data_IF_103017494115
#
_entry.id   IF_103017494115
#
_cell.length_a   1.000
_cell.length_b   1.000
_cell.length_c   1.000
_cell.angle_alpha   90.00
_cell.angle_beta   90.00
_cell.angle_gamma   90.00
#
_symmetry.space_group_name_H-M   'P 1'
#
loop_
_entity.id
_entity.type
_entity.pdbx_description
1 polymer ?
#
# COMPACT_ATOMS: atom_id res chain seq x y z
N UNK A 1 -78.49 -15.91 -19.98
CA UNK A 1 -77.84 -14.84 -19.41
C UNK A 1 -76.44 -15.39 -19.80
N UNK A 2 -75.79 -14.51 -20.23
CA UNK A 2 -73.86 -15.09 -20.73
C UNK A 2 -73.75 -13.83 -20.02
N UNK A 3 -72.99 -14.55 -19.12
CA UNK A 3 -71.90 -14.06 -18.32
C UNK A 3 -70.31 -13.60 -19.07
N UNK A 4 -70.49 -12.39 -19.63
CA UNK A 4 -69.00 -11.75 -19.84
C UNK A 4 -67.87 -12.02 -18.66
N UNK A 5 -67.10 -12.72 -19.08
CA UNK A 5 -65.91 -12.25 -18.17
C UNK A 5 -64.59 -11.61 -18.38
N UNK A 6 -64.61 -10.30 -17.66
CA UNK A 6 -63.93 -8.94 -18.47
C UNK A 6 -61.61 -9.54 -17.96
N UNK A 7 -61.14 -9.91 -19.09
CA UNK A 7 -60.31 -10.13 -18.01
C UNK A 7 -58.76 -9.06 -18.23
N UNK A 8 -58.92 -8.87 -17.17
CA UNK A 8 -57.86 -7.25 -17.03
C UNK A 8 -56.44 -8.11 -17.00
N UNK A 9 -55.92 -7.20 -18.21
CA UNK A 9 -54.58 -7.89 -18.56
C UNK A 9 -53.52 -6.27 -17.73
N UNK A 10 -52.91 -7.00 -16.72
CA UNK A 10 -52.42 -5.95 -15.53
C UNK A 10 -50.78 -5.88 -16.59
N UNK A 11 -50.55 -5.20 -17.23
CA UNK A 11 -49.07 -4.69 -17.87
C UNK A 11 -48.38 -4.04 -16.67
N UNK A 12 -47.67 -5.17 -16.25
CA UNK A 12 -46.45 -4.75 -15.41
C UNK A 12 -45.14 -3.84 -16.38
N UNK A 13 -45.51 -2.77 -16.10
CA UNK A 13 -44.21 -1.97 -16.41
C UNK A 13 -43.26 -1.73 -15.78
N UNK A 14 -41.98 -2.61 -16.16
CA UNK A 14 -41.26 -2.80 -15.31
C UNK A 14 -40.46 -1.94 -15.70
N UNK A 15 -40.23 -0.76 -14.71
CA UNK A 15 -39.18 0.46 -14.45
C UNK A 15 -38.09 0.10 -14.05
N UNK A 16 -37.06 -0.10 -15.56
CA UNK A 16 -35.97 -0.31 -15.23
C UNK A 16 -35.22 0.65 -14.67
N UNK A 17 -33.85 0.72 -13.88
CA UNK A 17 -33.31 1.65 -12.85
C UNK A 17 -32.85 2.38 -14.17
N UNK A 18 -32.43 3.52 -14.17
CA UNK A 18 -31.84 4.54 -14.80
C UNK A 18 -30.59 4.01 -14.72
N UNK A 19 -30.71 3.59 -16.06
CA UNK A 19 -28.80 3.01 -16.49
C UNK A 19 -27.94 4.36 -15.76
N UNK A 20 -27.56 4.64 -14.81
CA UNK A 20 -26.35 5.55 -14.89
C UNK A 20 -25.26 5.98 -15.61
N UNK A 21 -25.82 7.04 -16.45
CA UNK A 21 -25.09 7.03 -17.99
C UNK A 21 -23.76 7.73 -16.97
N UNK A 22 -22.90 6.79 -17.61
CA UNK A 22 -21.06 6.53 -17.25
C UNK A 22 -20.83 8.25 -17.78
N UNK A 23 -20.76 9.44 -16.84
CA UNK A 23 -20.47 10.55 -16.90
C UNK A 23 -18.93 10.43 -17.48
N UNK A 24 -18.96 11.19 -18.76
CA UNK A 24 -17.90 11.41 -19.45
C UNK A 24 -16.31 11.83 -18.18
N UNK A 25 -15.86 10.89 -17.87
CA UNK A 25 -14.52 11.26 -17.12
C UNK A 25 -14.30 12.80 -18.08
N UNK A 26 -13.76 13.39 -17.46
CA UNK A 26 -13.33 14.61 -18.11
C UNK A 26 -11.98 14.48 -18.26
N UNK A 27 -11.30 14.72 -19.93
CA UNK A 27 -10.23 14.25 -20.52
C UNK A 27 -8.96 14.80 -19.62
N UNK A 28 -9.16 15.68 -19.27
CA UNK A 28 -8.31 16.32 -18.66
C UNK A 28 -8.43 16.72 -16.86
N UNK A 29 -7.43 16.47 -16.04
CA UNK A 29 -7.24 16.97 -15.10
C UNK A 29 -7.09 18.45 -15.12
N UNK A 30 -7.18 19.63 -14.97
CA UNK A 30 -6.47 20.68 -14.73
C UNK A 30 -4.99 20.87 -14.01
N UNK A 31 -3.92 21.11 -14.37
CA UNK A 31 -2.79 21.06 -13.54
C UNK A 31 -2.21 23.00 -13.45
N UNK A 32 -1.55 23.17 -12.48
CA UNK A 32 -1.33 24.21 -11.86
C UNK A 32 0.38 24.55 -11.47
N UNK A 33 1.34 25.38 -12.21
CA UNK A 33 2.74 25.24 -11.77
C UNK A 33 2.98 25.58 -10.38
N UNK A 34 3.34 25.34 -9.04
CA UNK A 34 3.43 25.59 -7.97
C UNK A 34 4.82 24.96 -7.50
N UNK A 35 6.04 26.30 -6.85
CA UNK A 35 7.17 25.56 -6.39
C UNK A 35 8.07 24.50 -7.27
N UNK A 36 8.06 25.05 -8.42
CA UNK A 36 8.81 23.74 -9.80
C UNK A 36 8.35 22.33 -10.29
N UNK A 37 6.97 22.34 -9.40
CA UNK A 37 6.35 21.12 -9.99
C UNK A 37 4.73 21.50 -10.42
N UNK A 38 4.21 20.71 -10.82
CA UNK A 38 2.40 20.43 -11.22
C UNK A 38 1.66 20.01 -9.94
N UNK A 39 0.43 20.71 -9.93
CA UNK A 39 -0.51 20.24 -8.73
C UNK A 39 -1.89 20.27 -9.46
N UNK A 40 -2.29 19.59 -8.87
CA UNK A 40 -3.78 19.07 -9.49
C UNK A 40 -5.04 19.50 -8.28
N UNK A 41 -6.28 20.55 -8.70
CA UNK A 41 -7.16 20.99 -8.03
C UNK A 41 -7.50 20.16 -7.35
N UNK A 42 -7.90 19.42 -6.07
CA UNK A 42 -8.39 18.69 -5.36
C UNK A 42 -10.22 18.67 -5.81
N UNK A 43 -10.71 19.84 -5.93
CA UNK A 43 -11.98 19.57 -6.88
C UNK A 43 -12.22 18.90 -7.96
N UNK A 44 -11.15 18.88 -9.02
CA UNK A 44 -11.11 18.07 -10.51
C UNK A 44 -11.20 16.64 -10.11
N UNK A 45 -10.19 16.59 -9.11
CA UNK A 45 -10.49 15.06 -8.49
C UNK A 45 -11.73 14.41 -7.96
N UNK A 46 -12.14 15.09 -7.19
CA UNK A 46 -13.15 14.96 -7.01
C UNK A 46 -14.23 14.38 -7.83
N UNK A 47 -14.15 15.13 -8.70
CA UNK A 47 -15.29 15.19 -10.21
C UNK A 47 -14.91 14.46 -11.12
N UNK A 48 -13.49 14.03 -11.26
CA UNK A 48 -13.00 12.45 -12.07
C UNK A 48 -13.09 11.45 -11.42
N UNK A 49 -13.38 11.09 -10.12
CA UNK A 49 -13.69 10.23 -9.14
C UNK A 49 -15.55 10.31 -9.32
N UNK A 50 -16.32 10.94 -9.46
CA UNK A 50 -17.57 11.35 -8.90
C UNK A 50 -17.90 11.03 -7.76
N UNK A 51 -17.30 11.72 -6.56
CA UNK A 51 -16.56 11.99 -5.23
C UNK A 51 -17.64 13.83 -4.72
N UNK A 52 -18.22 13.42 -3.67
CA UNK A 52 -18.45 14.68 -3.40
C UNK A 52 -17.10 15.25 -2.25
N UNK A 53 -17.04 16.36 -2.14
CA UNK A 53 -15.80 17.10 -1.02
C UNK A 53 -16.20 17.49 -0.28
N UNK A 54 -16.12 17.40 0.69
CA UNK A 54 -16.31 18.19 2.10
C UNK A 54 -14.82 18.65 2.87
N UNK A 55 -15.09 20.47 3.09
CA UNK A 55 -14.45 20.82 4.30
C UNK A 55 -14.22 20.66 5.62
N UNK A 56 -13.53 20.60 6.16
CA UNK A 56 -13.56 19.67 7.60
C UNK A 56 -12.76 20.72 8.23
N UNK A 57 -12.42 20.87 9.64
CA UNK A 57 -11.33 22.16 10.15
C UNK A 57 -10.09 21.33 10.03
N UNK A 58 -9.58 22.35 10.38
CA UNK A 58 -8.11 22.10 9.94
C UNK A 58 -7.65 22.35 8.88
N UNK A 59 -8.36 22.62 7.28
CA UNK A 59 -8.23 22.72 6.41
C UNK A 59 -8.10 21.04 5.77
N UNK A 60 -8.53 20.24 6.38
CA UNK A 60 -8.78 18.98 6.36
C UNK A 60 -9.88 18.76 4.86
N UNK A 61 -9.74 17.98 4.20
CA UNK A 61 -10.74 17.75 3.02
C UNK A 61 -11.02 16.57 2.65
N UNK A 62 -12.05 15.65 2.55
CA UNK A 62 -12.51 14.32 2.31
C UNK A 62 -13.56 14.64 0.96
N UNK A 63 -12.73 13.86 0.32
CA UNK A 63 -13.65 12.79 -0.67
C UNK A 63 -13.86 11.85 -0.35
N UNK A 64 -14.91 12.02 -0.91
CA UNK A 64 -16.08 10.03 -0.91
C UNK A 64 -17.09 9.76 -1.87
N UNK A 65 -16.63 8.39 -2.24
CA UNK A 65 -18.11 8.05 -3.63
C UNK A 65 -18.73 6.52 -2.49
N UNK A 66 -19.24 6.18 -1.71
CA UNK A 66 -19.44 4.26 -1.46
C UNK A 66 -18.57 4.28 -0.21
N UNK A 67 -17.93 3.59 -0.58
CA UNK A 67 -16.67 2.96 0.14
C UNK A 67 -15.43 3.33 -0.13
N UNK A 68 -15.19 4.45 -1.35
CA UNK A 68 -14.08 5.48 -1.63
C UNK A 68 -13.80 6.40 -0.72
N UNK A 69 -12.70 6.74 -0.35
CA UNK A 69 -12.50 7.59 0.41
C UNK A 69 -10.93 8.15 0.53
N UNK A 70 -10.58 9.29 0.40
CA UNK A 70 -9.38 10.23 -0.17
C UNK A 70 -9.27 11.69 1.38
N UNK A 71 -8.52 11.55 1.94
CA UNK A 71 -8.67 12.23 3.28
C UNK A 71 -6.82 12.70 3.30
N UNK A 72 -6.97 14.04 2.90
CA UNK A 72 -6.06 15.02 3.09
C UNK A 72 -6.20 16.35 3.52
N UNK A 73 -5.00 16.48 4.37
CA UNK A 73 -5.15 17.89 5.43
C UNK A 73 -4.05 18.83 4.48
N UNK A 74 -4.00 19.90 4.19
CA UNK A 74 -3.34 21.29 3.74
C UNK A 74 -1.95 21.16 4.82
N UNK A 75 -0.79 21.39 4.18
CA UNK A 75 0.11 21.59 4.73
C UNK A 75 0.92 20.32 5.64
N UNK A 76 0.06 19.38 4.86
CA UNK A 76 0.33 17.93 6.01
C UNK A 76 0.91 16.80 4.91
N UNK A 77 2.19 16.29 5.18
CA UNK A 77 2.40 15.36 4.29
C UNK A 77 1.57 13.92 5.02
N UNK A 78 0.75 13.66 5.21
CA UNK A 78 -0.11 12.76 6.23
C UNK A 78 -1.46 12.78 5.80
N UNK A 79 -2.13 11.65 5.72
CA UNK A 79 -3.54 11.78 5.11
C UNK A 79 -4.19 10.32 5.29
N UNK A 80 -5.76 10.13 4.60
CA UNK A 80 -5.49 8.78 4.41
C UNK A 80 -6.44 8.26 3.08
N UNK A 81 -6.17 6.95 2.64
CA UNK A 81 -6.86 6.23 2.01
C UNK A 81 -7.72 5.18 1.95
N UNK A 82 -8.87 4.89 1.96
CA UNK A 82 -9.62 3.92 2.21
C UNK A 82 -9.65 3.73 3.53
N UNK A 83 -9.10 4.50 4.53
CA UNK A 83 -9.22 4.41 6.29
C UNK A 83 -7.55 4.01 6.06
N UNK A 84 -6.68 3.68 5.43
CA UNK A 84 -5.01 3.36 5.82
C UNK A 84 -4.55 4.49 5.53
N UNK A 85 -3.65 4.84 6.39
CA UNK A 85 -3.37 6.09 7.01
C UNK A 85 -1.68 5.89 5.83
N UNK A 86 -1.52 7.21 4.65
CA UNK A 86 -0.80 7.13 3.54
C UNK A 86 0.40 8.56 4.46
N UNK A 87 1.19 8.65 3.63
CA UNK A 87 2.15 9.78 3.48
C UNK A 87 2.36 10.21 2.35
N UNK A 88 1.87 11.52 2.19
CA UNK A 88 2.21 11.98 0.33
C UNK A 88 3.42 12.94 0.47
N UNK A 89 3.83 12.46 -0.79
CA UNK A 89 5.07 12.74 -1.52
C UNK A 89 5.62 14.67 -0.96
N UNK A 90 4.94 15.21 -1.46
CA UNK A 90 4.33 16.41 -1.13
C UNK A 90 3.19 17.16 -0.39
N UNK A 91 3.35 17.93 0.82
CA UNK A 91 2.21 18.47 1.46
C UNK A 91 1.01 19.20 0.39
N UNK A 92 -0.16 18.41 0.66
CA UNK A 92 -1.04 19.23 0.25
C UNK A 92 -0.52 21.22 -0.14
N UNK A 93 -1.30 21.96 -0.82
CA UNK A 93 -1.34 23.14 -0.88
C UNK A 93 -2.68 24.04 -0.86
N UNK A 94 -2.89 25.04 -0.22
CA UNK A 94 -3.68 25.85 -1.21
C UNK A 94 -3.20 27.00 -1.82
N UNK A 95 -3.56 26.98 -3.38
CA UNK A 95 -3.77 28.30 -4.37
C UNK A 95 -4.64 28.97 -4.62
N UNK A 96 -4.99 29.85 -4.88
CA UNK A 96 -5.89 31.14 -5.01
C UNK A 96 -6.99 30.36 -4.21
N UNK A 97 -6.95 30.26 -2.44
CA UNK A 97 -7.78 29.63 -2.07
C UNK A 97 -8.69 28.01 -2.18
N UNK A 98 -7.83 27.39 -2.68
CA UNK A 98 -8.50 26.32 -3.17
C UNK A 98 -7.13 25.06 -2.77
N UNK A 99 -7.72 23.87 -2.21
CA UNK A 99 -6.98 23.17 -2.52
C UNK A 99 -5.79 21.90 -3.39
N UNK A 100 -4.77 21.99 -3.57
CA UNK A 100 -4.13 21.18 -4.60
C UNK A 100 -3.88 20.07 -3.98
N UNK A 101 -3.17 18.97 -4.96
CA UNK A 101 -1.79 18.20 -4.21
C UNK A 101 -1.17 17.41 -5.65
N UNK A 102 0.28 17.87 -5.07
CA UNK A 102 1.07 16.85 -6.09
C UNK A 102 0.21 16.51 -7.58
N UNK A 103 0.84 16.82 -8.79
CA UNK A 103 0.36 15.65 -9.72
C UNK A 103 1.26 14.22 -9.73
N UNK A 104 2.33 14.34 -8.82
CA UNK A 104 3.33 13.03 -8.25
C UNK A 104 1.87 12.38 -7.23
N UNK A 105 1.82 13.04 -6.58
CA UNK A 105 1.12 12.08 -5.50
C UNK A 105 -0.38 11.58 -5.96
N UNK A 106 -1.12 12.62 -6.84
CA UNK A 106 -1.48 11.58 -7.60
C UNK A 106 -1.87 10.37 -8.14
N UNK A 107 -0.66 10.46 -9.32
CA UNK A 107 -0.14 9.54 -9.89
C UNK A 107 0.24 8.67 -9.29
N UNK A 108 1.17 8.46 -8.38
CA UNK A 108 2.02 7.02 -7.70
C UNK A 108 1.50 6.94 -6.45
N UNK A 109 -0.02 8.08 -5.51
CA UNK A 109 -0.13 7.53 -4.21
C UNK A 109 -1.44 7.34 -4.75
N UNK A 110 -2.27 7.93 -5.07
CA UNK A 110 -4.00 7.61 -5.24
C UNK A 110 -4.45 7.47 -6.17
N UNK A 111 -4.37 7.46 -7.51
CA UNK A 111 -4.75 6.75 -8.57
C UNK A 111 -4.38 5.20 -8.38
N UNK A 112 -3.26 4.48 -8.08
CA UNK A 112 -2.90 3.14 -7.89
C UNK A 112 -3.72 2.72 -6.88
N UNK A 113 -4.14 3.39 -5.75
CA UNK A 113 -5.23 2.74 -5.05
C UNK A 113 -6.84 2.74 -4.91
N UNK A 114 -7.14 4.20 -6.56
CA UNK A 114 -8.56 4.51 -6.23
C UNK A 114 -9.13 3.49 -7.55
N UNK A 115 -8.17 3.36 -8.54
CA UNK A 115 -8.57 2.75 -9.86
C UNK A 115 -7.65 1.48 -10.35
N UNK A 116 -8.07 0.14 -10.79
CA UNK A 116 -7.02 -1.11 -11.10
C UNK A 116 -7.00 -0.67 -12.60
N UNK A 117 -7.48 0.08 -13.15
CA UNK A 117 -7.26 0.54 -15.03
C UNK A 117 -6.00 1.32 -15.16
N UNK A 118 -5.18 1.27 -13.92
CA UNK A 118 -4.11 2.17 -14.25
C UNK A 118 -2.70 1.57 -13.78
N UNK A 119 -2.98 -0.17 -13.23
CA UNK A 119 -1.92 -0.84 -13.03
C UNK A 119 -2.11 -1.62 -14.30
N UNK A 120 -0.45 -2.43 -14.65
CA UNK A 120 -0.55 -3.20 -16.23
C UNK A 120 -0.79 -4.40 -15.42
N UNK A 121 -1.38 -4.98 -16.77
CA UNK A 121 -2.21 -6.30 -16.35
C UNK A 121 -1.14 -7.59 -16.32
N UNK A 122 -0.47 -8.21 -15.32
CA UNK A 122 0.26 -9.11 -15.17
C UNK A 122 -0.18 -10.35 -14.16
N UNK A 123 -0.19 -11.34 -14.68
CA UNK A 123 -0.30 -12.59 -13.91
C UNK A 123 0.83 -13.00 -13.17
N UNK A 124 0.91 -12.83 -11.77
CA UNK A 124 1.75 -13.08 -10.64
C UNK A 124 1.47 -14.68 -10.37
N UNK A 125 3.32 -15.81 -10.64
CA UNK A 125 3.42 -16.80 -10.37
C UNK A 125 4.06 -16.86 -9.30
N UNK A 126 5.38 -15.60 -8.79
CA UNK A 126 6.06 -16.32 -8.11
C UNK A 126 6.44 -15.02 -7.02
N UNK A 127 7.05 -15.12 -5.73
CA UNK A 127 7.12 -13.97 -4.92
C UNK A 127 8.57 -14.67 -4.19
N UNK A 128 9.50 -13.54 -4.10
CA UNK A 128 10.93 -13.41 -3.39
C UNK A 128 10.44 -13.07 -1.85
N UNK A 129 10.60 -14.08 -0.67
CA UNK A 129 10.38 -13.36 0.35
C UNK A 129 11.29 -13.08 0.47
N UNK A 130 12.15 -12.01 1.48
CA UNK A 130 13.67 -11.73 2.10
C UNK A 130 13.48 -11.31 4.07
N UNK A 131 13.68 -12.32 4.79
CA UNK A 131 13.67 -12.66 5.73
C UNK A 131 14.73 -11.20 6.06
N UNK A 132 14.62 -9.71 6.61
CA UNK A 132 15.96 -8.88 7.33
C UNK A 132 16.54 -9.79 8.26
N UNK A 133 17.81 -9.16 8.03
CA UNK A 133 19.11 -9.36 8.81
C UNK A 133 19.86 -11.11 8.77
N UNK A 134 20.39 -11.43 9.56
CA UNK A 134 20.58 -13.07 9.57
C UNK A 134 22.00 -13.14 9.69
N UNK A 135 22.67 -14.15 10.18
CA UNK A 135 23.77 -14.69 10.93
C UNK A 135 24.75 -13.49 11.82
N UNK A 136 25.46 -12.70 11.35
CA UNK A 136 26.44 -11.67 12.28
C UNK A 136 25.45 -10.26 12.17
N UNK A 137 24.39 -9.89 11.36
CA UNK A 137 23.80 -9.01 11.42
C UNK A 137 21.98 -9.43 12.78
N UNK A 138 22.22 -9.08 13.69
CA UNK A 138 21.08 -9.70 14.54
C UNK A 138 19.82 -8.51 14.29
N UNK A 139 20.10 -7.34 13.28
CA UNK A 139 18.94 -6.48 13.54
C UNK A 139 18.67 -5.77 15.09
N UNK A 140 17.55 -5.26 14.94
CA UNK A 140 16.90 -4.72 16.34
C UNK A 140 16.65 -5.87 17.53
N UNK A 141 17.13 -5.35 18.97
CA UNK A 141 17.49 -6.06 20.10
C UNK A 141 15.20 -6.13 20.09
N UNK A 142 14.88 -7.38 20.86
CA UNK A 142 13.50 -7.16 21.45
C UNK A 142 13.61 -7.90 22.92
N UNK A 143 12.07 -8.15 23.58
CA UNK A 143 11.92 -8.34 24.57
C UNK A 143 12.89 -10.21 25.10
N UNK A 144 12.99 -10.85 26.06
CA UNK A 144 13.33 -11.78 25.89
C UNK A 144 14.36 -12.12 25.39
N UNK A 145 15.37 -11.70 25.14
CA UNK A 145 16.81 -11.82 24.61
C UNK A 145 16.43 -12.24 23.06
N UNK A 146 15.55 -11.57 22.54
CA UNK A 146 15.47 -12.22 20.75
C UNK A 146 15.90 -10.59 20.25
N UNK A 147 15.97 -11.54 18.96
CA UNK A 147 17.07 -10.72 18.01
C UNK A 147 15.80 -10.56 16.78
N UNK A 148 15.41 -9.39 16.10
CA UNK A 148 14.90 -8.96 14.55
C UNK A 148 14.94 -10.04 13.68
N UNK A 149 16.33 -10.94 13.67
CA UNK A 149 16.70 -11.74 12.31
C UNK A 149 15.79 -13.11 12.93
N UNK A 150 15.58 -13.71 14.09
CA UNK A 150 14.70 -14.53 14.36
C UNK A 150 13.51 -14.32 14.39
N UNK A 151 13.12 -13.91 14.54
CA UNK A 151 11.70 -12.99 14.05
C UNK A 151 11.07 -12.98 12.88
N UNK A 152 12.00 -12.03 11.96
CA UNK A 152 11.77 -12.33 10.62
C UNK A 152 11.86 -13.71 9.87
N UNK A 153 12.71 -14.20 10.78
CA UNK A 153 12.99 -15.77 9.56
C UNK A 153 11.65 -16.22 10.15
N UNK A 154 11.54 -16.63 11.44
CA UNK A 154 10.12 -17.00 11.29
C UNK A 154 8.83 -16.86 10.61
N UNK A 155 8.24 -15.63 11.25
CA UNK A 155 7.34 -15.08 10.23
C UNK A 155 7.36 -15.49 8.65
N UNK A 156 8.46 -15.03 8.31
CA UNK A 156 9.20 -15.20 6.45
C UNK A 156 9.04 -17.11 6.52
N UNK A 157 9.44 -18.04 6.97
CA UNK A 157 9.18 -19.33 6.95
C UNK A 157 7.26 -19.29 7.04
N UNK A 158 6.94 -19.40 7.63
CA UNK A 158 5.12 -19.54 7.73
C UNK A 158 4.53 -18.29 6.59
N UNK A 159 4.94 -17.59 6.21
CA UNK A 159 4.45 -16.54 4.68
C UNK A 159 4.83 -17.41 3.95
N UNK A 160 6.09 -18.16 3.31
CA UNK A 160 6.21 -18.90 2.47
C UNK A 160 5.18 -20.19 2.35
N UNK A 161 5.24 -20.81 3.34
CA UNK A 161 4.18 -21.87 3.21
C UNK A 161 2.81 -21.81 3.14
N UNK A 162 2.09 -20.70 3.72
CA UNK A 162 0.90 -20.20 3.27
C UNK A 162 1.04 -19.70 1.63
N UNK A 163 1.95 -19.11 1.55
CA UNK A 163 1.92 -18.43 -0.53
C UNK A 163 2.05 -19.64 -1.09
N UNK A 164 2.98 -20.40 -0.56
CA UNK A 164 2.67 -22.15 -1.27
C UNK A 164 1.59 -22.46 -1.81
N UNK A 165 0.42 -22.73 -0.31
CA UNK A 165 -0.37 -23.61 -0.29
C UNK A 165 -1.66 -22.42 -0.97
N UNK A 166 -1.55 -21.19 -1.49
CA UNK A 166 -2.37 -20.52 -2.25
C UNK A 166 -1.87 -20.37 -4.26
N UNK A 167 -0.87 -21.38 -4.17
CA UNK A 167 -0.24 -22.20 -5.75
C UNK A 167 1.04 -20.75 -5.84
N UNK A 168 1.31 -20.23 -5.34
CA UNK A 168 2.86 -19.54 -5.74
C UNK A 168 4.38 -20.10 -6.01
N UNK A 169 5.04 -20.16 -6.60
CA UNK A 169 6.27 -20.54 -6.20
C UNK A 169 6.70 -19.36 -5.68
N UNK A 170 7.52 -20.29 -4.84
CA UNK A 170 8.11 -18.93 -3.30
C UNK A 170 9.97 -19.31 -3.12
N UNK A 171 10.43 -18.02 -3.04
CA UNK A 171 11.81 -18.41 -3.27
C UNK A 171 12.00 -17.19 -2.01
N UNK A 172 13.17 -17.75 -1.36
CA UNK A 172 13.51 -17.16 -0.02
C UNK A 172 15.41 -16.34 -0.17
N UNK A 173 15.53 -15.40 0.50
CA UNK A 173 16.94 -14.90 0.26
C UNK A 173 17.90 -16.10 1.36
N UNK A 174 17.02 -16.08 2.62
CA UNK A 174 17.54 -17.22 3.96
C UNK A 174 16.32 -17.81 4.04
N UNK A 175 16.79 -19.18 4.59
CA UNK A 175 15.77 -20.12 5.16
C UNK A 175 16.53 -20.38 6.24
N UNK A 176 17.50 -20.46 6.84
CA UNK A 176 18.10 -20.23 7.85
C UNK A 176 18.99 -19.02 8.23
N UNK A 177 19.61 -19.27 9.76
CA UNK A 177 20.73 -17.81 10.22
C UNK A 177 21.88 -17.97 9.06
N UNK A 178 21.75 -17.00 8.15
CA UNK A 178 22.89 -16.58 7.48
C UNK A 178 22.59 -15.19 7.38
N UNK A 179 23.52 -14.93 6.78
CA UNK A 179 23.81 -13.21 6.16
C UNK A 179 24.15 -13.08 4.71
N UNK A 180 23.02 -13.10 4.17
CA UNK A 180 23.15 -12.68 2.81
C UNK A 180 22.91 -10.78 2.92
N UNK A 181 24.26 -10.46 2.01
CA UNK A 181 24.44 -9.20 2.13
C UNK A 181 23.12 -8.22 1.26
N UNK A 182 23.49 -7.11 1.18
CA UNK A 182 22.35 -6.19 0.64
C UNK A 182 22.00 -6.60 -0.91
N UNK A 183 23.66 -6.66 -1.39
CA UNK A 183 23.38 -7.27 -2.93
C UNK A 183 23.24 -8.50 -3.12
N UNK A 184 23.29 -9.58 -2.06
CA UNK A 184 23.32 -10.86 -2.54
C UNK A 184 21.51 -11.13 -2.54
N UNK A 185 21.14 -9.85 -1.68
CA UNK A 185 19.51 -10.03 -2.36
C UNK A 185 18.97 -9.84 -3.16
N UNK A 186 19.32 -8.89 -3.78
CA UNK A 186 19.05 -8.33 -5.10
C UNK A 186 19.28 -9.17 -6.51
N UNK A 187 20.97 -9.77 -6.06
CA UNK A 187 21.41 -10.44 -6.99
C UNK A 187 20.56 -12.13 -6.81
N UNK A 188 19.74 -12.35 -5.82
CA UNK A 188 18.93 -13.36 -5.70
C UNK A 188 17.61 -13.48 -6.82
N UNK A 189 17.29 -12.09 -5.48
CA UNK A 189 15.48 -11.94 -6.80
C UNK A 189 16.07 -12.27 -8.51
N UNK A 190 17.32 -11.60 -8.73
CA UNK A 190 17.52 -10.71 -10.41
C UNK A 190 17.72 -12.75 -11.38
N UNK A 191 18.80 -13.32 -10.30
CA UNK A 191 18.51 -14.90 -10.90
C UNK A 191 16.81 -15.66 -10.85
N UNK A 192 16.24 -15.19 -9.80
CA UNK A 192 14.39 -16.09 -9.77
C UNK A 192 13.57 -15.76 -10.49
N UNK A 193 14.14 -13.87 -10.84
CA UNK A 193 12.76 -13.64 -11.62
C UNK A 193 11.81 -13.22 -10.73
N UNK A 194 11.59 -13.41 -9.74
CA UNK A 194 10.05 -13.24 -8.96
C UNK A 194 9.19 -12.44 -9.10
N UNK A 195 7.83 -12.33 -9.75
CA UNK A 195 6.79 -11.23 -10.01
C UNK A 195 6.92 -9.97 -8.55
N UNK A 196 6.89 -10.69 -7.49
CA UNK A 196 7.29 -10.16 -6.15
C UNK A 196 8.23 -9.63 -5.27
N UNK A 197 8.77 -8.94 -4.16
CA UNK A 197 9.43 -8.75 -3.94
C UNK A 197 8.99 -8.61 -2.72
N UNK A 198 9.10 -9.10 -1.07
CA UNK A 198 8.62 -8.83 -0.11
C UNK A 198 10.09 -9.40 0.81
N UNK A 199 10.39 -7.57 1.51
CA UNK A 199 11.26 -7.79 2.72
C UNK A 199 10.41 -7.60 3.89
N UNK A 200 10.86 -8.76 4.73
CA UNK A 200 10.30 -8.73 6.20
C UNK A 200 10.75 -8.30 7.19
N UNK A 201 10.63 -6.67 8.23
CA UNK A 201 11.66 -6.38 9.45
C UNK A 201 10.39 -6.26 10.17
N UNK A 202 11.43 -6.26 11.43
CA UNK A 202 10.70 -5.43 12.51
C UNK A 202 11.19 -4.07 12.94
N UNK A 203 10.57 -2.67 13.33
CA UNK A 203 11.42 -1.68 13.30
C UNK A 203 11.58 -1.58 14.79
N UNK A 204 12.92 -0.40 15.23
CA UNK A 204 12.77 0.35 16.39
C UNK A 204 12.96 1.24 16.83
N UNK A 205 12.73 2.07 17.77
CA UNK A 205 12.58 3.79 18.20
C UNK A 205 13.26 3.65 19.31
N UNK A 206 14.07 4.76 19.54
CA UNK A 206 14.43 5.04 20.92
C UNK A 206 13.59 5.50 21.84
N UNK A 207 11.98 5.53 21.32
CA UNK A 207 11.23 6.34 22.40
C UNK A 207 10.17 4.81 22.33
N UNK A 208 10.15 4.23 23.48
CA UNK A 208 9.92 2.45 23.71
C UNK A 208 8.35 2.54 23.44
N UNK A 209 7.64 3.77 23.68
CA UNK A 209 6.35 3.78 23.45
C UNK A 209 5.49 4.15 22.14
N UNK A 210 6.67 4.44 21.11
CA UNK A 210 6.55 4.06 19.54
C UNK A 210 5.59 2.49 19.39
N UNK A 211 4.79 1.93 18.87
CA UNK A 211 4.06 0.77 18.49
C UNK A 211 3.24 0.86 17.01
N UNK A 212 3.24 0.41 16.39
CA UNK A 212 2.44 -0.07 14.87
C UNK A 212 3.16 -0.71 14.13
N UNK A 213 2.32 -0.78 13.08
CA UNK A 213 2.46 -1.25 11.69
C UNK A 213 2.98 -0.59 10.51
N UNK A 214 4.25 -0.42 10.00
CA UNK A 214 3.95 0.33 8.45
C UNK A 214 4.96 -0.36 7.57
N UNK A 215 4.28 -0.11 5.94
CA UNK A 215 4.84 -0.39 5.01
C UNK A 215 5.29 0.45 4.41
N UNK A 216 6.55 0.05 3.80
CA UNK A 216 7.34 1.20 2.77
C UNK A 216 7.42 0.55 1.30
N UNK A 217 7.40 1.61 0.78
CA UNK A 217 7.78 1.77 -0.78
C UNK A 217 8.89 2.44 -1.44
N UNK A 218 9.66 2.18 -2.46
CA UNK A 218 10.45 2.96 -3.04
C UNK A 218 9.95 4.27 -3.20
N UNK A 219 10.49 5.18 -2.68
CA UNK A 219 10.71 7.12 -2.79
C UNK A 219 10.64 7.19 -4.25
N UNK A 220 9.51 7.77 -5.00
CA UNK A 220 9.73 8.03 -6.47
C UNK A 220 10.59 8.94 -6.84
N UNK A 221 11.46 9.09 -8.06
CA UNK A 221 12.39 9.94 -8.40
C UNK A 221 11.70 11.74 -8.01
N UNK A 222 12.51 12.36 -7.60
CA UNK A 222 11.92 13.91 -7.67
C UNK A 222 11.22 14.01 -6.36
N UNK A 223 10.96 12.96 -5.68
CA UNK A 223 10.37 12.95 -4.39
C UNK A 223 11.19 13.21 -3.19
N UNK A 224 11.43 13.68 -1.68
CA UNK A 224 11.72 13.46 -0.66
C UNK A 224 11.40 11.87 0.30
N UNK A 225 11.92 11.09 0.55
CA UNK A 225 11.49 10.13 1.10
C UNK A 225 10.75 10.38 2.52
N UNK A 226 9.97 9.85 3.10
CA UNK A 226 8.80 10.42 4.40
C UNK A 226 9.65 10.84 5.28
N UNK A 227 10.98 10.31 5.90
CA UNK A 227 11.41 10.99 6.69
C UNK A 227 11.85 12.63 6.31
N UNK A 228 12.34 12.70 4.79
CA UNK A 228 13.36 13.78 4.38
C UNK A 228 12.41 14.67 3.93
N UNK A 229 13.12 16.06 4.06
CA UNK A 229 12.50 17.36 3.59
C UNK A 229 13.06 17.53 1.93
N UNK A 230 14.14 17.04 1.62
CA UNK A 230 14.68 16.86 0.32
C UNK A 230 14.49 16.36 -0.71
N UNK A 231 14.15 16.41 -2.03
CA UNK A 231 13.58 16.00 -3.04
C UNK A 231 15.06 15.24 -3.87
N UNK A 232 14.91 13.71 -4.20
CA UNK A 232 15.83 13.37 -4.77
C UNK A 232 15.71 12.82 -6.12
N UNK A 233 16.16 12.77 -7.07
CA UNK A 233 15.84 12.61 -8.80
C UNK A 233 16.88 11.65 -9.12
N UNK A 234 17.02 10.92 -8.45
CA UNK A 234 18.00 9.77 -8.91
C UNK A 234 16.94 8.86 -9.14
N UNK A 235 16.62 8.08 -10.10
CA UNK A 235 15.70 6.97 -10.39
C UNK A 235 16.28 5.59 -10.52
N UNK A 236 15.86 4.79 -9.73
CA UNK A 236 15.78 3.15 -9.38
C UNK A 236 15.72 2.37 -9.71
N UNK A 237 15.68 1.11 -10.12
CA UNK A 237 15.19 0.08 -10.51
C UNK A 237 13.82 -0.13 -10.69
N UNK A 238 13.38 -0.16 -8.96
CA UNK A 238 12.36 -0.23 -8.31
C UNK A 238 11.15 0.98 -8.54
N UNK A 239 11.60 1.96 -9.36
CA UNK A 239 10.97 3.04 -9.59
C UNK A 239 10.47 2.80 -11.06
N UNK A 240 10.36 1.83 -11.26
CA UNK A 240 9.49 1.30 -12.86
C UNK A 240 8.45 1.26 -12.27
N UNK A 241 7.96 0.62 -11.20
CA UNK A 241 7.25 0.09 -10.56
C UNK A 241 6.35 0.74 -9.83
N UNK A 242 6.63 2.26 -9.22
CA UNK A 242 5.82 2.88 -8.46
C UNK A 242 4.62 2.97 -7.94
N UNK A 243 3.82 2.41 -9.25
CA UNK A 243 1.96 2.75 -8.80
C UNK A 243 1.84 1.21 -8.70
N UNK A 244 2.47 0.05 -8.86
CA UNK A 244 2.21 -1.29 -8.75
C UNK A 244 2.94 -1.52 -6.74
N UNK A 245 3.99 -1.16 -6.91
CA UNK A 245 4.85 -0.52 -5.69
C UNK A 245 3.51 -0.34 -4.48
N UNK A 246 2.83 0.70 -4.58
CA UNK A 246 2.27 1.49 -3.90
C UNK A 246 0.78 1.02 -3.40
N UNK A 247 0.01 0.48 -4.74
CA UNK A 247 -0.79 -0.95 -4.62
C UNK A 247 -0.66 -1.76 -3.89
N UNK A 248 0.74 -2.34 -3.84
CA UNK A 248 0.90 -4.18 -3.16
C UNK A 248 0.99 -3.26 -1.60
N UNK A 249 1.26 -2.43 -1.21
CA UNK A 249 2.08 -1.67 -0.08
C UNK A 249 0.10 -1.25 0.55
N UNK A 250 -0.47 -1.17 0.04
CA UNK A 250 -1.70 -0.38 0.48
C UNK A 250 -2.43 -1.93 0.98
N UNK A 251 -2.65 -2.44 -0.03
CA UNK A 251 -3.75 -3.52 0.40
C UNK A 251 -2.77 -4.53 1.35
N UNK A 252 -1.35 -4.89 1.83
CA UNK A 252 -0.96 -5.38 2.31
C UNK A 252 -1.02 -4.76 3.91
N UNK A 253 -0.96 -3.41 3.60
CA UNK A 253 -1.26 -2.61 4.89
C UNK A 253 -2.47 -2.94 5.60
N UNK A 254 -3.45 -2.77 4.79
CA UNK A 254 -4.73 -2.80 5.32
C UNK A 254 -5.44 -3.76 5.83
N UNK A 255 -4.50 -5.04 5.34
CA UNK A 255 -4.95 -6.25 5.58
C UNK A 255 -4.18 -6.24 6.98
N UNK A 256 -3.06 -5.91 7.27
CA UNK A 256 -2.38 -6.10 8.79
C UNK A 256 -3.08 -5.16 9.76
N UNK A 257 -3.17 -4.18 9.37
CA UNK A 257 -4.08 -3.11 10.66
C UNK A 257 -5.24 -3.92 10.92
N UNK A 258 -6.24 -4.18 9.80
CA UNK A 258 -7.41 -4.91 10.26
C UNK A 258 -7.37 -6.58 10.61
N UNK A 259 -6.08 -7.18 10.37
CA UNK A 259 -6.25 -8.60 11.40
C UNK A 259 -5.51 -8.52 12.35
N UNK A 260 -4.47 -7.59 12.51
CA UNK A 260 -3.60 -7.40 14.13
C UNK A 260 -4.02 -6.40 14.97
N UNK A 261 -5.00 -5.79 14.59
CA UNK A 261 -5.64 -4.35 15.43
C UNK A 261 -4.31 -3.68 15.53
N UNK A 262 -3.30 -3.47 15.24
CA UNK A 262 -2.22 -3.18 16.08
C UNK A 262 -2.68 -1.19 15.05
N UNK A 263 -1.74 -0.33 16.11
CA UNK A 263 -1.47 1.04 15.42
C UNK A 263 -1.42 0.82 13.99
N UNK A 264 -1.87 1.70 12.90
CA UNK A 264 -1.74 2.02 11.83
C UNK A 264 -0.68 3.08 11.37
N UNK A 265 0.82 3.04 11.28
CA UNK A 265 1.44 4.23 10.90
C UNK A 265 2.09 4.04 9.23
N UNK A 266 1.01 3.82 8.57
CA UNK A 266 0.70 3.58 7.47
C UNK A 266 1.30 3.02 6.32
N UNK A 267 1.79 3.87 5.11
CA UNK A 267 2.19 3.53 3.95
C UNK A 267 3.22 4.61 3.51
N UNK A 268 4.49 4.36 3.83
CA UNK A 268 5.54 5.47 3.87
C UNK A 268 6.28 5.10 2.23
N UNK A 269 7.52 5.84 2.42
CA UNK A 269 8.22 6.03 1.15
C UNK A 269 9.99 6.26 1.56
N UNK A 270 10.57 5.49 1.21
CA UNK A 270 12.07 5.17 1.55
C UNK A 270 12.90 4.64 0.46
N UNK A 271 14.38 4.61 0.76
CA UNK A 271 15.24 4.38 -0.81
C UNK A 271 16.19 2.87 0.30
N UNK A 272 15.24 2.57 0.74
CA UNK A 272 15.99 1.11 1.31
C UNK A 272 16.56 0.25 0.47
N UNK A 273 17.46 -0.14 0.54
CA UNK A 273 18.53 -0.60 -1.03
C UNK A 273 17.97 -2.11 -1.61
N UNK A 274 17.09 -2.94 -0.79
CA UNK A 274 16.68 -4.24 -1.27
C UNK A 274 15.38 -3.59 -2.37
N UNK A 275 14.06 -2.52 -2.11
CA UNK A 275 13.51 -2.33 -2.66
C UNK A 275 13.98 -1.05 -3.72
N UNK A 276 14.53 -0.38 -3.42
CA UNK A 276 14.92 0.49 -5.19
C UNK A 276 15.72 -0.59 -6.07
N UNK A 277 16.42 -1.44 -5.59
CA UNK A 277 17.35 -1.62 -6.61
C UNK A 277 16.47 -3.11 -7.41
N UNK A 278 15.73 -4.06 -6.96
CA UNK A 278 15.17 -4.94 -7.41
C UNK A 278 14.42 -4.44 -8.73
N UNK A 279 14.16 -5.11 -9.56
CA UNK A 279 12.98 -4.91 -11.30
C UNK A 279 11.72 -5.73 -10.74
N UNK A 280 10.84 -5.50 -9.86
CA UNK A 280 9.54 -6.01 -9.66
C UNK A 280 8.57 -4.95 -8.46
N UNK A 281 7.24 -5.00 -8.55
CA UNK A 281 6.63 -4.59 -7.70
C UNK A 281 7.39 -4.74 -6.37
N UNK A 282 7.56 -4.36 -5.15
CA UNK A 282 8.34 -4.37 -4.32
C UNK A 282 7.76 -3.38 -2.90
N UNK A 283 8.22 -4.18 -1.79
CA UNK A 283 7.63 -4.19 -0.49
C UNK A 283 8.29 -4.02 0.69
N UNK A 284 8.74 -3.29 2.04
CA UNK A 284 9.46 -3.30 3.04
C UNK A 284 8.11 -3.52 3.84
N UNK A 285 8.48 -5.02 4.86
CA UNK A 285 6.86 -4.60 5.46
C UNK A 285 7.61 -4.50 7.43
N UNK A 286 7.52 -3.64 8.00
CA UNK A 286 7.73 -3.57 9.55
C UNK A 286 6.61 -3.83 9.90
N UNK A 287 7.07 -5.30 10.76
CA UNK A 287 5.39 -6.09 11.13
C UNK A 287 5.24 -5.71 12.91
N UNK A 288 5.91 -4.90 12.98
CA UNK A 288 6.40 -4.03 14.87
C UNK A 288 7.07 -3.52 14.97
N UNK A 289 6.68 -2.62 16.46
CA UNK A 289 8.02 -2.31 17.02
C UNK A 289 8.85 -3.26 18.01
N UNK A 290 10.08 -3.92 17.85
CA UNK A 290 10.41 -4.30 18.77
C UNK A 290 10.94 -3.94 20.25
N UNK A 291 11.22 -3.03 20.26
CA UNK A 291 11.41 -1.36 21.39
C UNK A 291 10.67 -1.19 21.85
N UNK A 292 9.05 -1.71 21.72
CA UNK A 292 8.18 -1.50 22.52
C UNK A 292 7.56 -3.09 23.29
N UNK A 293 7.78 -3.10 24.40
CA UNK A 293 8.40 -4.26 25.22
C UNK A 293 6.71 -5.42 24.78
N UNK A 294 5.57 -4.69 25.05
CA UNK A 294 4.08 -4.97 24.71
C UNK A 294 3.91 -5.33 23.51
N UNK A 295 4.47 -4.53 22.04
CA UNK A 295 4.23 -5.13 20.85
C UNK A 295 5.43 -6.33 20.29
N UNK A 296 6.36 -6.05 20.88
CA UNK A 296 7.62 -7.05 20.88
C UNK A 296 7.44 -8.04 21.38
N UNK A 297 6.63 -8.61 22.75
CA UNK A 297 6.38 -9.58 23.29
C UNK A 297 5.43 -10.03 22.53
N UNK A 298 4.02 -9.47 21.60
CA UNK A 298 2.83 -9.98 21.21
C UNK A 298 3.92 -10.89 20.01
N UNK A 299 5.01 -10.24 19.23
CA UNK A 299 5.63 -10.88 18.00
C UNK A 299 6.52 -12.42 18.36
N UNK A 300 6.88 -12.84 19.36
CA UNK A 300 7.28 -13.72 19.89
C UNK A 300 6.24 -14.71 20.51
N UNK A 301 4.97 -14.29 20.52
CA UNK A 301 3.47 -15.43 20.53
C UNK A 301 3.16 -16.19 19.07
N UNK A 302 2.23 -17.08 19.10
CA UNK A 302 2.19 -17.72 18.54
C UNK A 302 1.43 -17.04 17.12
N UNK A 303 -0.12 -16.45 17.62
CA UNK A 303 -0.99 -15.72 17.63
C UNK A 303 -0.69 -14.47 17.07
N UNK A 304 0.38 -13.57 17.04
CA UNK A 304 0.48 -12.47 16.52
C UNK A 304 0.92 -12.52 15.12
N UNK A 305 2.40 -13.29 15.03
CA UNK A 305 3.08 -13.75 13.79
C UNK A 305 2.17 -14.47 12.56
N UNK A 306 1.01 -15.31 13.10
CA UNK A 306 0.04 -15.95 12.35
C UNK A 306 -0.71 -14.83 11.46
N UNK A 307 -1.36 -13.76 12.38
CA UNK A 307 -2.78 -12.66 12.11
C UNK A 307 -1.75 -11.92 10.87
N UNK A 308 -0.11 -11.86 11.14
CA UNK A 308 0.81 -11.50 10.26
C UNK A 308 0.64 -11.69 9.01
N UNK A 309 1.16 -13.09 9.12
CA UNK A 309 0.91 -14.13 7.81
C UNK A 309 0.32 -13.73 6.69
N UNK A 310 -1.36 -14.07 7.80
CA UNK A 310 -2.92 -13.87 7.00
C UNK A 310 -3.05 -12.92 6.67
N UNK A 311 -2.57 -11.77 6.83
CA UNK A 311 -2.37 -10.35 6.71
C UNK A 311 -1.91 -9.93 5.33
N UNK A 312 -0.54 -10.33 5.51
CA UNK A 312 0.21 -10.70 4.33
C UNK A 312 -0.56 -11.06 2.79
N UNK A 313 -0.58 -12.26 3.14
CA UNK A 313 -1.37 -13.38 2.07
C UNK A 313 -2.57 -12.79 1.48
N UNK A 314 -3.58 -12.25 2.47
CA UNK A 314 -4.47 -11.57 1.82
C UNK A 314 -4.41 -10.20 0.98
N UNK A 315 -3.80 -9.55 1.62
CA UNK A 315 -2.98 -7.97 0.79
C UNK A 315 -2.59 -8.60 -0.41
N UNK A 316 -1.68 -9.76 -0.67
CA UNK A 316 -1.45 -10.00 -1.97
C UNK A 316 -2.18 -10.36 -3.04
N UNK A 317 -3.06 -11.43 -2.32
CA UNK A 317 -4.38 -11.99 -3.34
C UNK A 317 -5.20 -10.95 -3.87
N UNK A 318 -5.64 -9.79 -2.65
CA UNK A 318 -5.70 -8.47 -3.54
C UNK A 318 -5.64 -7.82 -4.35
N UNK A 319 -4.29 -7.86 -4.18
CA UNK A 319 -3.03 -6.91 -5.36
C UNK A 319 -3.08 -8.14 -6.73
N UNK A 320 -2.80 -9.22 -6.46
CA UNK A 320 -3.25 -10.63 -7.54
C UNK A 320 -4.53 -10.09 -8.48
N UNK A 321 -5.77 -10.13 -7.84
CA UNK A 321 -6.71 -9.47 -8.16
C UNK A 321 -7.07 -7.96 -8.62
N UNK A 322 -6.20 -7.07 -8.29
CA UNK A 322 -6.46 -6.22 -8.63
C UNK A 322 -5.76 -5.96 -10.11
N UNK A 323 -4.70 -6.91 -10.53
CA UNK A 323 -3.71 -6.87 -11.65
C UNK A 323 -3.71 -7.93 -12.35
N UNK A 324 -4.99 -9.23 -12.15
CA UNK A 324 -5.32 -10.03 -13.40
C UNK A 324 -5.28 -9.67 -14.70
N UNK A 325 -5.15 -9.91 -15.82
CA UNK A 325 -5.67 -10.32 -16.45
C UNK A 325 -6.88 -10.54 -17.25
N UNK A 326 -7.44 -9.85 -17.94
CA UNK A 326 -8.75 -10.14 -18.03
C UNK A 326 -8.77 -11.72 -18.95
#
# INVERSE_FOLDING_TARGET
MRRVFLLILLIAVCVLPPVLSAQSVPRSIRTQWYSGRRYLAVSDIARFYGMAMVRGPNNRYTLSLRNARIVLTVNKRYGSLNGIVVTYLFAPVHLNGRPYISELDFSKVVEPVMRNAVLPKKRIRSIMIDPGHGGKDNGAPGPNRSWEKQITLSISLKLRDALRAKGFTVFMTRTGDRYPSLEDRVNMHAKARADLYLSIHCNASVVKSINGIETFVVTPAGAPSSSDSKSNFTRNKGNAFDRQNYRLAHEIQRQLIWKTGAEDRGVKHARFYVIKNVACPAVLIETGFLSNYREGSQLLTYRRPMATVNAIVDGVMRYVSATKPR
#
